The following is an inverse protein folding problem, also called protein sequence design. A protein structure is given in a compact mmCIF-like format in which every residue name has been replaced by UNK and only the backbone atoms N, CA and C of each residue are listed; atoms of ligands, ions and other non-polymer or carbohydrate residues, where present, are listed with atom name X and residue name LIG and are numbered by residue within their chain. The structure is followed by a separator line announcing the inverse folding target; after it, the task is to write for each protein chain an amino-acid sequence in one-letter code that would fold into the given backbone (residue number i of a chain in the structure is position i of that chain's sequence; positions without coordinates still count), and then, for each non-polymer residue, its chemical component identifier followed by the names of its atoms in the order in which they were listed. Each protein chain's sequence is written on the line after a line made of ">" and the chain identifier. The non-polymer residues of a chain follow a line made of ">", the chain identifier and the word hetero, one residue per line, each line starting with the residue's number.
data_IF_426068093273
#
_entry.id   IF_426068093273
#
_cell.length_a   1.000
_cell.length_b   1.000
_cell.length_c   1.000
_cell.angle_alpha   90.00
_cell.angle_beta   90.00
_cell.angle_gamma   90.00
#
_symmetry.space_group_name_H-M   'P 1'
#
loop_
_entity.id
_entity.type
_entity.pdbx_description
1 polymer ?
#
# COMPACT_ATOMS: atom_id res chain seq x y z
N UNK A 1 24.63 -43.47 -50.23
CA UNK A 1 25.96 -43.46 -50.40
C UNK A 1 26.52 -41.97 -48.68
N UNK A 2 26.79 -42.52 -47.16
CA UNK A 2 26.96 -41.75 -46.80
C UNK A 2 28.42 -41.41 -46.79
N UNK A 3 28.96 -40.25 -46.45
CA UNK A 3 30.30 -39.73 -46.60
C UNK A 3 30.87 -39.94 -45.17
N UNK A 4 31.84 -40.70 -44.46
CA UNK A 4 31.78 -41.04 -43.68
C UNK A 4 32.58 -39.58 -42.69
N UNK A 5 32.52 -38.99 -42.05
CA UNK A 5 33.06 -37.97 -41.21
C UNK A 5 34.59 -37.95 -41.29
N UNK A 6 35.32 -37.05 -42.34
CA UNK A 6 36.95 -37.04 -42.04
C UNK A 6 37.20 -36.45 -40.73
N UNK A 7 38.18 -36.96 -40.00
CA UNK A 7 39.02 -37.08 -38.49
C UNK A 7 38.81 -35.21 -38.71
N UNK A 8 39.49 -34.49 -39.44
CA UNK A 8 39.37 -32.87 -39.59
C UNK A 8 37.89 -32.15 -39.20
N UNK A 9 36.93 -33.03 -39.58
CA UNK A 9 35.14 -32.61 -39.69
C UNK A 9 35.06 -32.78 -37.99
N UNK A 10 35.52 -33.66 -37.66
CA UNK A 10 35.60 -33.76 -36.41
C UNK A 10 35.90 -33.29 -35.03
N UNK A 11 37.03 -32.58 -35.91
CA UNK A 11 38.50 -31.57 -34.60
C UNK A 11 37.17 -30.07 -34.90
N UNK A 12 36.74 -29.95 -36.27
CA UNK A 12 35.79 -28.74 -36.46
C UNK A 12 35.17 -28.43 -35.72
N UNK A 13 34.09 -29.97 -35.61
CA UNK A 13 32.93 -29.61 -34.70
C UNK A 13 32.78 -29.60 -33.50
N UNK A 14 34.49 -30.31 -33.08
CA UNK A 14 34.51 -29.92 -31.29
C UNK A 14 35.49 -29.32 -31.02
N UNK A 15 35.98 -28.14 -31.73
CA UNK A 15 36.29 -27.01 -31.93
C UNK A 15 35.45 -26.08 -31.29
N UNK A 16 34.14 -25.95 -32.70
CA UNK A 16 32.83 -25.56 -32.35
C UNK A 16 32.36 -25.17 -30.74
N UNK A 17 31.82 -26.98 -30.66
CA UNK A 17 31.80 -27.18 -29.33
C UNK A 17 32.26 -26.26 -27.85
N UNK A 18 33.23 -26.62 -28.30
CA UNK A 18 34.27 -26.28 -27.07
C UNK A 18 33.91 -24.74 -26.52
N UNK A 19 33.66 -23.85 -27.95
CA UNK A 19 33.60 -22.53 -28.26
C UNK A 19 32.50 -22.12 -27.42
N UNK A 20 31.49 -22.66 -27.72
CA UNK A 20 29.87 -22.47 -27.17
C UNK A 20 29.58 -22.66 -25.95
N UNK A 21 30.41 -23.86 -25.41
CA UNK A 21 30.48 -24.14 -23.84
C UNK A 21 31.01 -22.86 -22.62
N UNK A 22 32.27 -22.63 -23.75
CA UNK A 22 32.86 -21.39 -23.02
C UNK A 22 31.86 -19.90 -22.93
N UNK A 23 31.33 -19.75 -24.29
CA UNK A 23 30.42 -18.90 -24.16
C UNK A 23 29.19 -18.63 -22.81
N UNK A 24 28.59 -19.66 -22.61
CA UNK A 24 27.30 -20.17 -22.31
C UNK A 24 28.01 -19.91 -20.47
N UNK A 25 29.47 -20.55 -20.33
CA UNK A 25 30.06 -20.07 -19.42
C UNK A 25 29.92 -18.53 -18.83
N UNK A 26 30.46 -18.05 -19.69
CA UNK A 26 31.05 -16.38 -19.24
C UNK A 26 29.10 -15.61 -19.75
N UNK A 27 28.75 -16.25 -20.52
CA UNK A 27 27.30 -15.75 -20.03
C UNK A 27 26.42 -16.05 -19.23
N UNK A 28 26.76 -16.67 -18.52
CA UNK A 28 26.30 -17.46 -16.54
C UNK A 28 26.51 -16.71 -15.77
N UNK A 29 28.25 -16.18 -15.73
CA UNK A 29 28.92 -15.73 -15.19
C UNK A 29 28.86 -14.14 -15.29
N UNK A 30 28.47 -13.48 -16.47
CA UNK A 30 27.97 -11.94 -16.59
C UNK A 30 29.04 -11.06 -16.76
N UNK A 31 30.08 -11.89 -17.77
CA UNK A 31 31.23 -11.23 -17.96
C UNK A 31 31.42 -11.01 -20.01
N UNK A 32 30.65 -9.91 -20.68
CA UNK A 32 31.00 -10.09 -21.93
C UNK A 32 32.25 -9.55 -22.17
N UNK A 33 33.11 -9.93 -23.36
CA UNK A 33 34.10 -9.23 -24.03
C UNK A 33 33.30 -7.90 -24.29
N UNK A 34 34.16 -6.43 -24.06
CA UNK A 34 33.86 -5.48 -24.81
C UNK A 34 34.97 -5.79 -26.18
N UNK A 35 34.75 -5.74 -27.58
CA UNK A 35 35.31 -5.26 -28.45
C UNK A 35 36.04 -4.12 -29.28
N UNK A 36 36.97 -4.18 -29.05
CA UNK A 36 38.52 -2.91 -29.09
C UNK A 36 37.89 -1.94 -30.20
N UNK A 37 37.10 -1.01 -30.05
CA UNK A 37 37.00 0.15 -30.99
C UNK A 37 38.60 0.28 -31.90
N UNK A 38 38.13 0.50 -33.11
CA UNK A 38 38.90 1.08 -33.62
C UNK A 38 39.48 2.66 -33.58
N UNK A 39 40.97 2.43 -33.79
CA UNK A 39 41.66 3.99 -33.71
C UNK A 39 41.24 5.09 -34.19
N UNK A 40 40.61 6.29 -33.76
CA UNK A 40 39.87 7.53 -34.49
C UNK A 40 41.30 8.42 -34.17
N UNK A 41 41.36 9.33 -35.10
CA UNK A 41 43.44 9.83 -35.46
C UNK A 41 43.59 11.31 -33.94
N UNK A 42 44.81 11.25 -33.86
CA UNK A 42 45.33 11.97 -32.73
C UNK A 42 45.27 13.87 -33.74
N UNK A 43 44.56 14.86 -33.14
CA UNK A 43 45.19 15.86 -33.36
C UNK A 43 45.97 16.73 -32.59
N UNK A 44 46.59 17.38 -33.32
CA UNK A 44 48.20 17.96 -33.22
C UNK A 44 48.12 19.19 -32.04
N UNK A 45 49.67 18.60 -31.33
CA UNK A 45 50.26 19.45 -30.17
C UNK A 45 49.92 21.03 -30.31
N UNK A 46 49.39 21.30 -29.42
CA UNK A 46 49.16 22.91 -28.77
C UNK A 46 49.84 23.13 -27.65
N UNK A 47 50.75 23.97 -27.46
CA UNK A 47 51.53 24.60 -26.40
C UNK A 47 50.37 24.82 -25.14
N UNK A 48 51.38 24.88 -23.83
CA UNK A 48 50.36 24.39 -23.01
C UNK A 48 50.69 26.30 -22.41
N UNK A 49 49.27 26.78 -21.89
CA UNK A 49 49.12 28.05 -21.20
C UNK A 49 49.72 27.82 -19.62
N UNK A 50 49.93 28.56 -18.85
CA UNK A 50 50.26 28.47 -17.44
C UNK A 50 48.91 28.66 -16.59
N UNK A 51 48.62 27.45 -16.17
CA UNK A 51 47.22 27.48 -15.13
C UNK A 51 48.21 27.90 -13.85
N UNK A 52 47.54 28.81 -12.96
CA UNK A 52 47.82 28.74 -11.82
C UNK A 52 47.57 27.52 -10.95
N UNK A 53 48.45 27.21 -9.64
CA UNK A 53 48.52 26.29 -8.89
C UNK A 53 47.51 25.55 -8.37
N UNK A 54 46.61 25.09 -8.53
CA UNK A 54 45.12 24.19 -8.15
C UNK A 54 45.80 23.65 -6.72
N UNK A 55 45.16 23.20 -5.75
CA UNK A 55 45.68 22.36 -4.41
C UNK A 55 45.75 20.73 -4.56
N UNK A 56 46.90 20.00 -4.58
CA UNK A 56 47.24 19.12 -4.58
C UNK A 56 46.27 17.56 -3.73
N UNK A 57 45.37 17.55 -4.47
CA UNK A 57 44.63 16.06 -4.60
C UNK A 57 46.02 15.10 -5.14
N UNK A 58 46.94 14.78 -4.09
CA UNK A 58 46.71 13.38 -4.75
C UNK A 58 46.31 12.46 -4.43
N UNK A 59 45.59 11.71 -5.06
CA UNK A 59 44.43 10.53 -5.50
C UNK A 59 45.78 9.64 -5.80
N UNK A 60 46.56 8.93 -5.02
CA UNK A 60 47.44 7.74 -5.66
C UNK A 60 46.07 6.48 -5.98
N UNK A 61 46.17 6.49 -7.25
CA UNK A 61 45.50 5.52 -7.64
C UNK A 61 47.09 4.42 -7.59
N UNK A 62 47.19 3.73 -6.58
CA UNK A 62 47.95 2.39 -6.35
C UNK A 62 46.81 1.56 -7.46
N UNK A 63 47.87 1.34 -8.37
CA UNK A 63 47.39 0.23 -9.42
C UNK A 63 47.63 -1.33 -8.65
N UNK A 64 46.63 -1.92 -8.07
CA UNK A 64 46.91 -2.88 -7.42
C UNK A 64 47.06 -4.17 -8.45
N UNK A 65 48.37 -4.74 -8.65
CA UNK A 65 48.63 -5.41 -9.85
C UNK A 65 47.70 -6.63 -9.20
N UNK A 66 47.09 -7.15 -10.11
CA UNK A 66 46.61 -8.29 -9.96
C UNK A 66 47.64 -9.65 -9.95
N UNK A 67 47.59 -9.89 -8.51
CA UNK A 67 48.33 -11.14 -7.75
C UNK A 67 47.31 -12.20 -7.91
N UNK A 68 47.45 -13.72 -9.12
CA UNK A 68 45.98 -14.54 -8.75
C UNK A 68 45.76 -15.23 -7.28
N UNK A 69 45.58 -14.63 -6.26
CA UNK A 69 45.33 -15.16 -4.91
C UNK A 69 44.29 -16.59 -5.05
N UNK A 70 45.47 -17.63 -5.42
CA UNK A 70 44.50 -18.99 -5.39
C UNK A 70 43.97 -19.28 -4.16
N UNK A 71 41.94 -18.43 -4.26
CA UNK A 71 41.46 -18.11 -2.72
C UNK A 71 41.19 -20.26 -2.55
N UNK A 72 42.03 -21.04 -1.88
CA UNK A 72 41.49 -22.20 -1.34
C UNK A 72 40.57 -21.92 -0.49
N UNK A 73 39.39 -22.11 -0.69
CA UNK A 73 38.30 -21.62 0.65
C UNK A 73 37.87 -23.20 0.95
N UNK A 74 38.67 -22.65 2.16
CA UNK A 74 38.19 -23.65 3.51
C UNK A 74 37.03 -23.41 3.94
N UNK A 75 36.04 -24.62 3.72
CA UNK A 75 34.57 -24.31 4.56
C UNK A 75 34.67 -23.96 5.29
N UNK A 76 34.09 -22.72 5.49
CA UNK A 76 33.69 -22.33 7.05
C UNK A 76 32.62 -22.88 7.66
N UNK A 77 32.48 -23.12 9.22
CA UNK A 77 30.96 -23.77 9.34
C UNK A 77 29.90 -22.27 9.02
N UNK A 78 29.20 -22.50 7.98
CA UNK A 78 28.05 -21.23 7.87
C UNK A 78 27.07 -21.32 8.65
N UNK A 79 27.25 -19.99 9.54
CA UNK A 79 26.10 -19.78 10.41
C UNK A 79 24.50 -19.52 9.58
N UNK A 80 25.17 -19.17 7.94
CA UNK A 80 23.66 -19.16 6.89
C UNK A 80 22.79 -20.37 6.90
N UNK A 81 23.98 -21.80 6.66
CA UNK A 81 22.99 -22.97 6.91
C UNK A 81 22.54 -23.32 7.67
N UNK A 82 22.38 -22.38 8.97
CA UNK A 82 21.21 -22.94 10.35
C UNK A 82 19.87 -22.01 10.28
N UNK A 83 20.68 -20.58 10.02
CA UNK A 83 20.00 -19.87 9.25
C UNK A 83 18.65 -20.37 8.01
N UNK A 84 19.33 -20.67 7.05
CA UNK A 84 18.68 -21.06 6.26
C UNK A 84 17.77 -21.87 6.20
N UNK A 85 18.19 -23.03 7.45
CA UNK A 85 16.88 -23.98 7.70
C UNK A 85 16.05 -23.39 8.98
N UNK A 86 16.34 -22.85 9.64
CA UNK A 86 15.13 -22.02 10.12
C UNK A 86 14.24 -21.28 9.53
N UNK A 87 14.69 -20.60 8.48
CA UNK A 87 13.49 -19.62 7.73
C UNK A 87 12.53 -20.83 7.15
N UNK A 88 13.47 -21.97 6.14
CA UNK A 88 12.46 -22.84 5.66
C UNK A 88 11.49 -23.82 6.72
N UNK A 89 11.70 -23.82 7.96
CA UNK A 89 10.35 -24.37 9.07
C UNK A 89 9.78 -23.10 9.47
N UNK A 90 10.23 -22.18 9.36
CA UNK A 90 9.39 -20.96 9.87
C UNK A 90 7.75 -21.00 8.18
N UNK A 91 8.82 -20.83 7.03
CA UNK A 91 7.87 -20.94 5.68
C UNK A 91 7.44 -22.14 6.05
N UNK A 92 7.63 -23.57 6.09
CA UNK A 92 6.95 -24.84 6.00
C UNK A 92 5.56 -24.36 7.25
N UNK A 93 5.82 -23.84 8.20
CA UNK A 93 4.89 -23.23 9.79
C UNK A 93 4.27 -22.45 9.22
N UNK A 94 4.01 -21.44 8.16
CA UNK A 94 3.54 -20.39 7.89
C UNK A 94 2.62 -21.27 6.84
N UNK A 95 3.19 -21.98 5.83
CA UNK A 95 2.18 -22.62 5.03
C UNK A 95 1.33 -23.65 5.67
N UNK A 96 1.51 -24.45 6.56
CA UNK A 96 0.67 -25.01 7.26
C UNK A 96 -0.47 -24.38 7.98
N UNK A 97 0.19 -23.54 8.49
CA UNK A 97 -1.60 -21.90 8.88
C UNK A 97 -1.75 -21.50 8.21
N UNK A 98 -1.34 -21.43 7.27
CA UNK A 98 -2.34 -20.97 6.52
C UNK A 98 -3.22 -21.97 5.42
N UNK A 99 -2.86 -23.16 5.21
CA UNK A 99 -3.82 -23.83 4.84
C UNK A 99 -4.84 -24.23 6.29
N UNK A 100 -4.25 -24.85 7.64
CA UNK A 100 -5.16 -24.83 9.05
C UNK A 100 -6.16 -23.85 8.99
N UNK A 101 -6.17 -22.70 8.36
CA UNK A 101 -7.04 -21.34 8.75
C UNK A 101 -8.03 -20.90 7.66
N UNK A 102 -7.57 -21.75 6.59
CA UNK A 102 -8.77 -21.70 5.55
C UNK A 102 -9.47 -23.13 5.55
N UNK A 103 -9.13 -24.28 6.15
CA UNK A 103 -10.32 -25.35 6.50
C UNK A 103 -11.03 -24.81 7.62
N UNK A 104 -10.82 -24.55 8.53
CA UNK A 104 -11.33 -23.74 9.80
C UNK A 104 -12.58 -22.94 9.25
N UNK A 105 -11.98 -21.92 8.36
CA UNK A 105 -12.93 -20.83 7.66
C UNK A 105 -13.83 -21.59 7.01
N UNK A 106 -13.46 -22.54 6.46
CA UNK A 106 -14.39 -24.13 5.57
C UNK A 106 -15.60 -24.35 6.43
N UNK A 107 -15.23 -24.55 7.44
CA UNK A 107 -15.84 -26.10 7.88
C UNK A 107 -16.76 -24.66 8.82
N UNK A 108 -16.42 -23.56 9.58
CA UNK A 108 -17.57 -22.58 9.98
C UNK A 108 -18.88 -22.14 8.87
N UNK A 109 -18.61 -21.98 7.99
CA UNK A 109 -19.08 -21.37 6.93
C UNK A 109 -20.30 -22.57 6.81
N UNK A 110 -19.71 -23.96 6.52
CA UNK A 110 -20.82 -25.18 6.13
C UNK A 110 -21.68 -25.15 7.59
N UNK A 111 -20.79 -24.68 8.93
CA UNK A 111 -21.53 -24.80 10.26
C UNK A 111 -22.97 -23.83 10.21
N UNK A 112 -22.96 -22.96 9.50
CA UNK A 112 -24.10 -21.47 9.71
C UNK A 112 -25.33 -21.95 8.82
N UNK A 113 -25.62 -22.93 7.93
CA UNK A 113 -26.80 -23.55 6.99
C UNK A 113 -27.86 -23.96 7.32
N UNK A 114 -27.62 -24.52 8.69
CA UNK A 114 -29.28 -25.28 9.23
C UNK A 114 -30.13 -23.96 9.63
N UNK A 115 -29.75 -23.14 10.30
CA UNK A 115 -30.52 -21.89 11.42
C UNK A 115 -30.76 -20.91 10.09
N UNK A 116 -30.14 -20.18 8.97
CA UNK A 116 -30.60 -20.28 8.01
C UNK A 116 -31.54 -19.73 7.17
N UNK A 117 -32.11 -21.47 6.76
CA UNK A 117 -32.91 -22.59 6.45
C UNK A 117 -34.51 -22.19 7.03
N UNK A 118 -34.44 -22.23 8.17
CA UNK A 118 -35.14 -22.45 9.14
C UNK A 118 -36.17 -20.89 9.42
N UNK A 119 -34.92 -20.12 9.43
CA UNK A 119 -35.54 -19.01 9.19
C UNK A 119 -36.20 -18.12 8.27
N UNK A 120 -36.67 -18.90 6.77
CA UNK A 120 -37.32 -18.64 5.66
C UNK A 120 -38.75 -18.62 6.11
N UNK A 121 -39.28 -17.63 6.83
CA UNK A 121 -40.67 -17.19 7.16
C UNK A 121 -41.39 -16.96 5.88
N UNK A 122 -42.25 -18.59 5.86
CA UNK A 122 -43.48 -18.60 4.73
C UNK A 122 -44.08 -16.92 4.13
N UNK A 123 -44.45 -16.59 2.55
CA UNK A 123 -44.47 -15.25 2.67
C UNK A 123 -46.33 -14.80 3.04
N UNK A 124 -46.17 -14.28 4.10
CA UNK A 124 -48.05 -13.68 4.19
C UNK A 124 -47.96 -12.79 3.62
N UNK A 125 -49.18 -12.88 3.03
CA UNK A 125 -49.93 -11.82 1.94
C UNK A 125 -49.27 -10.57 2.74
N UNK A 126 -49.16 -9.88 1.32
CA UNK A 126 -49.03 -8.30 1.80
C UNK A 126 -49.65 -7.55 1.92
N UNK A 127 -50.07 -6.85 3.28
CA UNK A 127 -51.38 -6.28 3.70
C UNK A 127 -51.83 -5.22 2.74
N UNK A 128 -52.32 -4.08 1.54
CA UNK A 128 -52.17 -3.55 0.80
C UNK A 128 -52.76 -1.90 1.49
N UNK A 129 -51.72 -1.55 2.27
CA UNK A 129 -51.19 -0.04 2.88
C UNK A 129 -51.65 0.71 2.05
N UNK A 130 -52.85 1.25 2.66
CA UNK A 130 -53.25 2.58 1.45
C UNK A 130 -52.55 3.78 2.69
N UNK A 131 -51.35 3.97 2.25
CA UNK A 131 -50.50 5.16 2.87
C UNK A 131 -51.16 6.32 2.39
N UNK A 132 -52.22 6.56 2.89
CA UNK A 132 -52.45 8.17 3.14
C UNK A 132 -51.80 9.33 4.28
N UNK A 133 -50.91 7.85 4.96
CA UNK A 133 -49.87 9.14 5.71
C UNK A 133 -48.11 8.10 5.54
N UNK A 134 -47.52 8.73 5.66
CA UNK A 134 -45.53 8.30 5.68
C UNK A 134 -45.69 8.18 6.74
N UNK A 135 -45.40 6.87 7.20
CA UNK A 135 -44.58 6.08 8.68
C UNK A 135 -43.36 7.28 9.02
N UNK A 136 -43.29 8.06 9.13
CA UNK A 136 -42.61 9.41 9.60
C UNK A 136 -42.52 10.04 11.04
N UNK A 137 -43.77 10.01 11.63
CA UNK A 137 -43.88 10.44 12.80
C UNK A 137 -43.91 11.63 13.11
N UNK A 138 -44.00 12.40 11.79
CA UNK A 138 -43.94 13.73 11.77
C UNK A 138 -45.17 14.09 10.71
N UNK A 139 -45.67 15.39 11.09
CA UNK A 139 -46.68 15.56 9.93
C UNK A 139 -46.08 16.62 8.77
N UNK A 140 -46.55 15.69 7.75
CA UNK A 140 -45.93 16.41 5.93
C UNK A 140 -45.41 17.83 6.08
N UNK A 141 -44.58 18.58 5.65
CA UNK A 141 -44.17 20.30 4.96
C UNK A 141 -45.51 20.95 4.80
N UNK A 142 -46.54 20.42 4.07
CA UNK A 142 -47.45 20.91 3.78
C UNK A 142 -49.07 21.01 4.86
N UNK A 143 -48.72 20.35 5.80
CA UNK A 143 -49.72 20.55 6.93
C UNK A 143 -49.63 21.71 7.43
N UNK A 144 -50.86 22.17 8.18
CA UNK A 144 -50.61 23.73 8.97
C UNK A 144 -50.03 23.25 10.40
N UNK A 145 -49.20 24.79 10.32
CA UNK A 145 -48.10 24.36 11.54
C UNK A 145 -47.10 23.42 11.47
N UNK A 146 -46.56 23.63 9.83
CA UNK A 146 -45.35 22.67 9.56
C UNK A 146 -45.45 21.63 10.11
N UNK A 147 -43.64 21.23 9.67
CA UNK A 147 -43.06 20.30 10.38
C UNK A 147 -43.13 19.80 11.72
N UNK A 148 -43.64 19.01 12.12
CA UNK A 148 -43.96 18.88 13.76
C UNK A 148 -43.99 17.33 13.67
N UNK A 149 -43.75 16.56 15.23
CA UNK A 149 -44.27 15.11 15.77
C UNK A 149 -45.31 15.40 15.34
N UNK A 150 -46.06 14.21 15.00
CA UNK A 150 -47.27 13.76 15.01
C UNK A 150 -47.82 12.81 16.12
N UNK A 151 -49.03 13.22 16.92
CA UNK A 151 -49.16 12.51 17.83
C UNK A 151 -50.50 11.40 17.87
N UNK A 152 -50.67 11.68 16.59
CA UNK A 152 -52.54 11.36 15.96
C UNK A 152 -51.84 9.76 15.85
N UNK A 153 -50.67 9.46 14.61
CA UNK A 153 -50.09 8.03 14.43
C UNK A 153 -50.15 7.77 15.64
N UNK A 154 -49.72 7.81 16.79
CA UNK A 154 -49.46 6.95 18.21
C UNK A 154 -50.92 6.32 18.43
N UNK A 155 -50.91 5.18 18.36
CA UNK A 155 -52.10 4.14 19.00
C UNK A 155 -52.56 4.46 20.37
N UNK A 156 -53.58 5.04 20.84
CA UNK A 156 -53.92 5.29 21.74
C UNK A 156 -53.69 4.93 23.36
N UNK A 157 -53.59 3.65 22.67
CA UNK A 157 -53.16 2.75 24.40
C UNK A 157 -51.39 3.25 24.44
N UNK A 158 -50.76 3.45 23.32
CA UNK A 158 -49.68 3.86 23.49
C UNK A 158 -49.42 5.50 23.79
N UNK A 159 -50.19 6.39 24.09
CA UNK A 159 -50.00 7.68 24.00
C UNK A 159 -49.49 8.36 25.09
N UNK A 160 -50.20 7.56 26.24
CA UNK A 160 -49.88 8.10 27.47
C UNK A 160 -48.77 7.51 28.23
N UNK A 161 -48.31 6.32 27.65
CA UNK A 161 -46.64 5.81 27.43
C UNK A 161 -45.35 6.76 26.45
N UNK A 162 -45.98 7.16 25.56
CA UNK A 162 -44.52 7.97 24.96
C UNK A 162 -44.80 9.48 25.16
N UNK A 163 -45.39 9.57 25.64
CA UNK A 163 -45.94 11.07 26.59
C UNK A 163 -45.29 11.10 27.81
N UNK A 164 -44.99 9.97 28.79
CA UNK A 164 -44.09 9.81 29.97
C UNK A 164 -42.75 9.58 29.16
N UNK A 165 -42.14 9.70 28.12
CA UNK A 165 -40.98 9.42 27.74
C UNK A 165 -40.51 10.73 27.98
N UNK A 166 -38.76 10.77 28.35
CA UNK A 166 -37.84 11.87 28.61
C UNK A 166 -38.03 12.51 27.66
N UNK A 167 -38.08 13.68 27.42
CA UNK A 167 -37.26 14.42 25.99
C UNK A 167 -36.09 14.36 26.19
N UNK A 168 -35.70 13.68 25.13
CA UNK A 168 -34.15 13.78 25.20
C UNK A 168 -33.30 14.73 24.89
N UNK A 169 -32.67 14.46 25.71
CA UNK A 169 -31.76 16.24 26.51
C UNK A 169 -30.94 16.84 24.63
N UNK A 170 -30.64 17.76 24.78
CA UNK A 170 -30.20 18.57 23.61
C UNK A 170 -28.85 17.79 23.60
N UNK A 171 -28.42 17.43 22.34
CA UNK A 171 -27.05 17.38 22.29
C UNK A 171 -25.85 18.19 22.59
N UNK A 172 -25.24 18.15 23.85
CA UNK A 172 -24.41 18.99 24.41
C UNK A 172 -23.02 18.63 23.27
N UNK A 173 -22.79 19.25 22.12
CA UNK A 173 -21.74 19.22 21.13
C UNK A 173 -20.52 19.23 21.70
N UNK A 174 -20.08 17.49 21.17
CA UNK A 174 -18.75 17.18 21.77
C UNK A 174 -17.93 17.28 20.92
N UNK A 175 -16.24 17.33 21.18
CA UNK A 175 -15.48 18.22 20.88
C UNK A 175 -15.11 17.77 19.46
N UNK A 176 -14.75 18.47 18.55
CA UNK A 176 -15.51 17.96 16.99
C UNK A 176 -14.17 18.92 16.27
N UNK A 177 -13.42 18.07 15.21
CA UNK A 177 -12.43 18.91 14.76
C UNK A 177 -13.09 20.35 14.23
N UNK A 178 -12.15 21.76 13.90
CA UNK A 178 -12.42 22.98 13.61
C UNK A 178 -12.66 22.82 12.19
N UNK A 179 -14.03 22.83 11.63
CA UNK A 179 -14.26 22.75 9.99
C UNK A 179 -14.07 24.45 9.49
N UNK A 180 -15.00 25.24 10.36
CA UNK A 180 -15.23 26.69 9.20
C UNK A 180 -14.98 27.80 10.63
N UNK A 181 -14.65 28.50 10.21
CA UNK A 181 -14.15 30.04 11.33
C UNK A 181 -15.41 31.31 10.56
N UNK A 182 -16.40 31.86 11.35
CA UNK A 182 -16.93 33.00 11.05
C UNK A 182 -17.12 33.61 11.90
N UNK A 183 -16.22 35.18 11.71
CA UNK A 183 -16.42 36.17 12.51
C UNK A 183 -17.05 37.72 11.48
N UNK A 184 -18.42 37.82 12.21
CA UNK A 184 -19.62 38.85 11.21
C UNK A 184 -18.89 40.21 11.54
N UNK A 185 -18.22 40.41 12.14
CA UNK A 185 -17.66 41.47 13.07
C UNK A 185 -16.85 42.43 11.92
N UNK A 186 -15.75 41.40 11.65
CA UNK A 186 -14.82 41.59 10.13
C UNK A 186 -15.23 41.04 8.85
N UNK A 187 -16.20 40.55 8.84
CA UNK A 187 -16.89 39.59 7.28
C UNK A 187 -15.94 38.17 6.91
N UNK A 188 -15.32 37.85 8.41
CA UNK A 188 -14.45 36.38 8.01
C UNK A 188 -15.62 35.44 8.16
N UNK A 189 -14.97 34.91 6.64
CA UNK A 189 -15.91 33.38 6.85
C UNK A 189 -14.95 32.74 5.61
N UNK A 190 -14.43 31.47 6.44
CA UNK A 190 -13.84 30.86 5.84
C UNK A 190 -13.52 29.29 6.19
N UNK A 191 -13.29 27.86 5.59
CA UNK A 191 -12.85 26.92 6.31
C UNK A 191 -11.84 26.66 6.82
N UNK A 192 -11.44 26.24 7.86
CA UNK A 192 -10.59 25.66 8.68
C UNK A 192 -9.84 24.15 8.04
N UNK A 193 -8.65 24.11 8.24
CA UNK A 193 -7.70 23.19 7.33
C UNK A 193 -6.57 22.59 8.36
N UNK A 194 -6.61 21.44 8.44
CA UNK A 194 -5.21 20.57 9.43
C UNK A 194 -4.06 21.33 9.13
N UNK A 195 -3.46 21.81 10.20
CA UNK A 195 -2.08 21.99 9.69
C UNK A 195 -1.34 23.45 9.51
N UNK A 196 -0.62 24.14 9.77
CA UNK A 196 -0.29 25.55 9.84
C UNK A 196 0.84 25.47 8.32
N UNK A 197 1.10 24.79 7.63
CA UNK A 197 1.61 24.73 7.01
C UNK A 197 1.70 26.07 5.53
N UNK A 198 2.36 26.38 4.66
CA UNK A 198 2.05 26.99 3.44
C UNK A 198 1.02 26.65 2.50
N UNK A 199 0.85 25.81 2.32
CA UNK A 199 0.14 24.89 0.81
C UNK A 199 -1.22 24.85 2.02
N UNK A 200 -1.60 24.15 3.18
CA UNK A 200 -2.57 24.22 4.34
C UNK A 200 -3.38 25.91 4.51
N UNK A 201 -2.54 26.67 4.26
CA UNK A 201 -3.00 28.16 4.70
C UNK A 201 -3.31 28.91 3.65
N UNK A 202 -2.30 28.19 2.21
CA UNK A 202 -3.72 28.62 1.19
C UNK A 202 -5.04 28.29 0.97
N UNK A 203 -5.02 27.03 1.08
CA UNK A 203 -6.32 26.40 1.24
C UNK A 203 -7.55 26.87 2.47
N UNK A 204 -7.32 27.54 3.51
CA UNK A 204 -8.21 28.38 4.53
C UNK A 204 -7.49 28.46 5.94
N UNK A 205 -7.91 28.29 6.28
CA UNK A 205 -7.25 28.91 7.98
C UNK A 205 -6.62 27.75 8.80
N UNK A 206 -5.66 27.92 9.11
CA UNK A 206 -5.21 26.53 9.37
C UNK A 206 -5.12 26.46 10.95
N UNK A 207 -5.74 25.25 11.09
CA UNK A 207 -5.50 24.88 12.66
C UNK A 207 -4.06 23.94 13.39
N UNK A 208 -3.23 24.85 14.71
CA UNK A 208 -2.36 24.31 14.43
C UNK A 208 -2.14 22.44 15.39
N UNK A 209 -1.10 21.75 14.67
CA UNK A 209 -1.33 20.25 15.30
C UNK A 209 -0.91 20.46 16.98
N UNK A 210 -1.85 19.99 17.40
CA UNK A 210 -1.61 19.08 19.02
C UNK A 210 -2.21 20.25 20.01
N UNK A 211 -2.97 21.60 19.72
CA UNK A 211 -4.05 22.64 19.96
C UNK A 211 -5.34 21.79 20.52
N UNK A 212 -6.16 22.36 21.43
CA UNK A 212 -7.19 21.90 21.94
C UNK A 212 -8.48 22.04 20.45
N UNK A 213 -9.14 21.55 20.12
CA UNK A 213 -10.24 21.40 19.81
C UNK A 213 -11.12 22.50 20.38
N UNK A 214 -12.16 22.98 19.28
CA UNK A 214 -12.88 24.04 19.63
C UNK A 214 -14.46 23.03 20.92
N UNK A 215 -13.72 24.13 21.81
CA UNK A 215 -14.96 23.72 23.27
C UNK A 215 -14.15 23.01 24.33
N UNK A 216 -13.17 22.58 23.67
CA UNK A 216 -12.10 21.93 24.84
C UNK A 216 -11.60 22.83 25.71
N UNK A 217 -10.79 22.97 26.53
CA UNK A 217 -10.16 23.58 27.45
C UNK A 217 -8.69 23.60 26.86
N UNK A 218 -8.16 24.73 26.49
CA UNK A 218 -6.86 24.83 25.93
C UNK A 218 -5.26 25.84 26.74
#
# INVERSE_FOLDING_TARGET
>A
MGKEPRVEDLERALALKRREIRLKRWIREGRLPLEPSSPAPTPPAAEPQPLSPDPVYHSEVEWEERRPWVRIRLPRPSWSAWRDRLLLILEIAAVVGAVALLLLSWQTMRGLQPEAAAARVTPSPTPLIQAVVLPGGHRPPTAPGGPAPNPDEIPEHLRALVAALPTPAPITPSPRSPTRIVIPAIGVDAPIVPGTDWEALKKGVGHHPGTANPGEQG
#
